data_IF_418466559704
#
_entry.id   IF_418466559704
#
_cell.length_a   1.000
_cell.length_b   1.000
_cell.length_c   1.000
_cell.angle_alpha   90.00
_cell.angle_beta   90.00
_cell.angle_gamma   90.00
#
_symmetry.space_group_name_H-M   'P 1'
#
loop_
_entity.id
_entity.type
_entity.pdbx_description
1 polymer ?
#
# COMPACT_ATOMS: atom_id res chain seq x y z
N UNK A 1 9.94 15.32 -11.42
CA UNK A 1 8.82 14.98 -11.19
C UNK A 1 7.75 15.08 -10.96
N UNK A 2 6.60 14.64 -10.90
CA UNK A 2 5.75 15.68 -10.54
C UNK A 2 4.82 14.61 -9.21
N UNK A 3 4.54 15.30 -8.14
CA UNK A 3 4.42 14.78 -6.70
C UNK A 3 2.75 14.29 -6.91
N UNK A 4 2.49 12.94 -7.05
CA UNK A 4 0.97 12.09 -6.95
C UNK A 4 0.67 11.73 -6.12
N UNK A 5 0.29 12.08 -4.95
CA UNK A 5 -0.36 11.58 -3.62
C UNK A 5 -1.38 11.50 -3.36
N UNK A 6 -2.04 10.36 -3.13
CA UNK A 6 -4.26 10.88 -2.23
C UNK A 6 -3.63 11.70 -1.01
N UNK A 7 -4.27 12.40 -0.66
CA UNK A 7 -4.54 13.24 0.44
C UNK A 7 -4.27 12.98 1.62
N UNK A 8 -5.15 11.66 2.04
CA UNK A 8 -4.58 11.31 3.16
C UNK A 8 -3.33 10.54 2.97
N UNK A 9 -2.42 10.20 1.78
CA UNK A 9 -1.22 9.65 2.22
C UNK A 9 -0.40 10.07 1.95
N UNK A 10 -0.32 11.82 1.49
CA UNK A 10 0.31 13.44 1.86
C UNK A 10 0.16 13.63 3.18
N UNK A 11 -0.79 13.52 3.64
CA UNK A 11 -1.11 14.32 5.33
C UNK A 11 -0.27 13.36 5.91
N UNK A 12 -0.62 11.96 6.06
CA UNK A 12 0.19 11.14 6.85
C UNK A 12 2.08 11.54 7.05
N UNK A 13 2.58 11.57 5.46
CA UNK A 13 3.73 11.98 5.37
C UNK A 13 4.29 12.95 5.74
N UNK A 14 3.86 14.06 5.40
CA UNK A 14 3.64 15.39 6.25
C UNK A 14 3.39 15.39 7.59
N UNK A 15 2.85 14.99 8.51
CA UNK A 15 2.93 15.04 9.50
C UNK A 15 4.30 14.12 10.47
N UNK A 16 4.44 13.12 9.39
CA UNK A 16 5.73 11.97 9.68
C UNK A 16 6.97 13.41 9.47
N UNK A 17 7.13 14.15 8.63
CA UNK A 17 8.10 14.97 8.70
C UNK A 17 7.92 16.22 9.35
N UNK A 18 7.25 16.59 9.81
CA UNK A 18 6.88 17.74 10.56
C UNK A 18 6.87 17.65 12.23
N UNK A 19 6.79 16.34 12.40
CA UNK A 19 7.01 15.80 14.13
C UNK A 19 8.56 15.82 14.41
N UNK A 20 9.28 16.04 13.51
CA UNK A 20 10.73 16.09 13.38
C UNK A 20 11.52 15.48 14.29
N UNK A 21 10.66 14.34 14.11
CA UNK A 21 11.24 12.81 14.37
C UNK A 21 11.88 11.95 13.49
N UNK A 22 12.02 12.20 12.60
CA UNK A 22 11.58 11.21 11.31
C UNK A 22 12.54 10.15 11.30
N UNK A 23 11.85 8.93 11.02
CA UNK A 23 12.86 7.43 11.30
C UNK A 23 14.14 7.40 10.63
N UNK A 24 15.19 6.81 10.85
CA UNK A 24 16.51 6.77 10.39
C UNK A 24 16.19 5.53 8.82
N UNK A 25 15.42 4.91 9.34
CA UNK A 25 14.85 3.51 8.04
C UNK A 25 13.24 3.86 8.02
N UNK A 26 12.76 4.15 7.27
CA UNK A 26 11.30 4.27 6.96
C UNK A 26 11.06 2.77 5.56
N UNK A 27 10.29 1.85 5.93
CA UNK A 27 9.74 0.83 4.56
C UNK A 27 7.93 1.58 4.14
N UNK A 28 8.32 2.41 2.96
CA UNK A 28 6.55 2.33 2.25
C UNK A 28 6.01 1.31 1.91
N UNK A 29 4.77 0.86 2.02
CA UNK A 29 4.52 -0.30 1.68
C UNK A 29 2.59 -0.05 1.38
N UNK A 30 2.19 -0.80 0.42
CA UNK A 30 1.05 -0.61 -0.34
C UNK A 30 1.32 0.33 -1.63
N UNK A 31 0.00 1.02 -1.86
CA UNK A 31 -0.32 2.11 -2.54
C UNK A 31 0.13 1.78 -4.04
N UNK A 32 -0.19 2.37 -4.85
CA UNK A 32 0.51 2.54 -6.19
C UNK A 32 2.06 2.74 -6.73
N UNK A 33 2.93 1.98 -7.07
CA UNK A 33 4.12 2.57 -7.98
C UNK A 33 4.35 3.82 -7.80
N UNK A 34 3.62 4.80 -7.89
CA UNK A 34 4.11 6.36 -8.36
C UNK A 34 3.53 6.90 -6.89
N UNK A 35 3.00 6.67 -6.45
CA UNK A 35 2.53 6.84 -5.34
C UNK A 35 3.37 6.59 -4.22
N UNK A 36 3.70 5.47 -3.74
CA UNK A 36 5.23 5.22 -2.97
C UNK A 36 6.33 6.11 -3.28
N UNK A 37 6.94 6.35 -4.64
CA UNK A 37 7.78 6.98 -5.12
C UNK A 37 7.58 8.46 -4.93
N UNK A 38 6.59 9.04 -4.72
CA UNK A 38 6.15 10.28 -4.48
C UNK A 38 6.59 10.75 -2.76
N UNK A 39 6.04 9.46 -2.44
CA UNK A 39 6.01 9.71 -0.63
C UNK A 39 7.30 9.74 -0.61
N UNK A 40 8.18 8.77 -1.16
CA UNK A 40 9.82 8.83 -1.15
C UNK A 40 10.47 9.68 -1.43
N UNK A 41 9.92 10.50 -2.38
CA UNK A 41 10.16 11.91 -2.74
C UNK A 41 9.99 13.32 -1.89
N UNK A 42 8.66 13.04 -1.33
CA UNK A 42 8.78 13.98 -0.18
C UNK A 42 9.32 13.98 1.31
N UNK A 43 9.63 12.44 1.67
CA UNK A 43 10.22 12.26 2.72
C UNK A 43 11.73 12.73 2.30
N UNK A 44 12.11 12.44 1.53
CA UNK A 44 13.44 12.43 1.26
C UNK A 44 13.86 14.80 0.82
N UNK A 45 12.59 15.44 0.16
CA UNK A 45 12.54 16.38 0.15
C UNK A 45 12.65 17.18 1.76
N UNK A 46 11.35 16.81 2.65
CA UNK A 46 11.59 16.79 4.12
C UNK A 46 12.88 16.93 4.44
N UNK A 47 13.64 15.79 4.94
CA UNK A 47 14.70 15.50 5.24
C UNK A 47 15.93 16.16 5.25
N UNK A 48 15.92 17.07 3.95
CA UNK A 48 16.86 17.85 3.01
C UNK A 48 16.38 19.29 2.90
N UNK A 49 15.49 19.84 3.76
CA UNK A 49 14.65 21.10 3.79
C UNK A 49 14.80 21.94 4.86
N UNK A 50 15.65 22.98 4.90
CA UNK A 50 15.98 23.86 6.40
C UNK A 50 14.98 25.06 6.17
N UNK A 51 14.26 24.97 5.67
CA UNK A 51 12.71 25.77 6.14
C UNK A 51 12.09 25.53 7.23
N UNK A 52 11.37 26.46 7.71
CA UNK A 52 10.71 26.11 8.73
C UNK A 52 9.47 25.00 8.98
N UNK A 53 8.89 24.93 7.78
CA UNK A 53 7.78 24.33 7.18
C UNK A 53 8.07 22.90 6.16
N UNK A 54 9.07 22.13 6.49
CA UNK A 54 9.65 20.67 5.63
C UNK A 54 8.57 20.09 5.19
N UNK A 55 8.18 19.57 4.26
CA UNK A 55 8.87 20.02 2.64
C UNK A 55 8.24 21.06 2.42
N UNK A 56 9.22 22.12 1.59
CA UNK A 56 8.35 23.57 1.65
C UNK A 56 8.54 23.57 -0.33
N UNK A 57 9.26 22.72 -0.98
CA UNK A 57 8.70 22.30 -2.27
C UNK A 57 9.44 23.27 -3.11
N UNK A 58 10.28 24.54 -2.16
CA UNK A 58 10.03 26.00 -3.25
C UNK A 58 11.87 26.34 -3.33
N UNK A 59 11.99 25.79 -2.33
CA UNK A 59 13.64 25.86 -1.70
C UNK A 59 14.38 25.10 -2.84
N UNK A 60 16.16 25.73 -2.73
CA UNK A 60 16.67 24.72 -4.04
C UNK A 60 17.15 23.79 -3.32
N UNK A 61 17.09 23.21 -2.28
CA UNK A 61 17.34 21.60 -2.11
C UNK A 61 16.20 21.13 -2.55
N UNK A 62 14.85 21.57 -1.96
CA UNK A 62 13.79 20.38 -2.46
C UNK A 62 13.50 20.45 -3.92
N UNK A 63 13.39 21.77 -5.07
CA UNK A 63 13.83 21.78 -6.29
C UNK A 63 14.69 20.58 -6.57
N UNK A 64 15.59 20.01 -6.57
CA UNK A 64 17.05 19.55 -6.61
C UNK A 64 16.73 18.19 -6.51
N UNK A 65 15.82 18.00 -5.65
CA UNK A 65 14.97 16.48 -5.01
C UNK A 65 14.53 16.19 -5.98
N UNK A 66 13.13 16.55 -6.34
CA UNK A 66 12.38 16.60 -7.33
C UNK A 66 12.60 16.53 -8.81
N UNK A 67 13.87 17.13 -9.03
CA UNK A 67 14.53 17.08 -10.38
C UNK A 67 15.26 16.25 -10.41
N UNK A 68 15.60 15.25 -8.91
CA UNK A 68 16.33 13.85 -9.08
C UNK A 68 18.08 14.28 -9.29
N UNK A 69 18.46 15.69 -8.76
CA UNK A 69 20.00 16.15 -9.32
C UNK A 69 20.62 16.55 -7.75
N UNK A 70 19.68 15.94 -6.75
CA UNK A 70 20.44 16.40 -5.48
C UNK A 70 21.58 15.39 -4.92
N UNK A 71 22.83 15.84 -4.82
CA UNK A 71 23.83 15.49 -4.45
C UNK A 71 24.13 14.36 -2.98
N UNK A 72 23.01 14.60 -2.29
CA UNK A 72 23.14 13.84 -1.26
C UNK A 72 21.69 13.01 -1.15
N UNK A 73 20.50 12.92 -1.99
CA UNK A 73 19.66 12.20 -2.19
C UNK A 73 20.06 11.09 -3.28
N UNK A 74 20.51 9.56 -2.84
CA UNK A 74 20.92 8.66 -3.79
C UNK A 74 19.42 7.53 -4.28
N UNK A 75 19.17 7.40 -5.21
CA UNK A 75 18.58 6.25 -6.06
C UNK A 75 19.19 5.19 -6.20
N UNK A 76 19.74 4.27 -5.75
CA UNK A 76 20.67 3.13 -6.47
C UNK A 76 20.03 2.43 -6.85
N UNK A 77 20.10 1.96 -8.68
CA UNK A 77 19.45 1.54 -9.52
C UNK A 77 21.02 0.09 -10.46
N UNK A 78 20.06 -0.73 -10.55
CA UNK A 78 20.81 -1.60 -11.51
C UNK A 78 21.58 -1.48 -12.29
N UNK A 79 23.13 -1.36 -12.61
CA UNK A 79 23.90 -1.47 -13.50
C UNK A 79 23.28 -1.56 -14.60
N UNK A 80 23.44 -0.74 -15.97
CA UNK A 80 22.37 -0.84 -17.23
C UNK A 80 22.78 -2.33 -18.08
N UNK A 81 24.32 -2.86 -17.17
CA UNK A 81 24.20 -3.68 -18.47
C UNK A 81 23.69 -5.51 -17.99
N UNK A 82 23.23 -4.77 -16.40
CA UNK A 82 22.30 -6.44 -16.37
C UNK A 82 20.85 -6.10 -16.19
N UNK A 83 20.32 -7.25 -17.14
CA UNK A 83 19.00 -7.43 -17.77
C UNK A 83 18.01 -7.60 -16.51
N UNK A 84 18.92 -7.87 -15.33
CA UNK A 84 18.09 -8.82 -13.80
C UNK A 84 16.99 -7.48 -13.41
N UNK A 85 17.27 -6.22 -13.68
CA UNK A 85 16.54 -5.20 -12.69
C UNK A 85 16.86 -5.15 -11.42
N UNK A 86 17.70 -6.23 -11.07
CA UNK A 86 18.60 -6.43 -9.27
C UNK A 86 19.56 -5.76 -9.04
N UNK A 87 20.11 -5.00 -8.07
CA UNK A 87 21.34 -4.18 -7.69
C UNK A 87 22.17 -5.40 -7.29
N UNK A 88 23.40 -5.41 -7.33
CA UNK A 88 24.23 -6.37 -6.94
C UNK A 88 24.85 -6.22 -6.05
N UNK A 89 25.61 -6.69 -5.84
CA UNK A 89 25.79 -6.49 -3.82
C UNK A 89 27.11 -6.07 -4.23
N UNK A 90 27.66 -6.22 -5.32
CA UNK A 90 29.18 -5.71 -5.53
C UNK A 90 28.92 -4.23 -5.96
N UNK A 91 27.77 -4.15 -6.63
CA UNK A 91 27.81 -2.84 -6.86
C UNK A 91 26.87 -1.77 -5.68
N UNK A 92 26.60 -2.45 -4.69
CA UNK A 92 26.15 -1.84 -3.48
C UNK A 92 27.22 -1.34 -2.70
N UNK A 93 27.70 -2.66 -2.15
CA UNK A 93 29.49 -2.27 -1.93
C UNK A 93 30.38 -0.67 -2.43
N UNK A 94 30.54 -1.08 -3.57
CA UNK A 94 31.25 -0.06 -4.01
C UNK A 94 30.91 1.03 -4.45
N UNK A 95 29.50 1.46 -4.76
CA UNK A 95 29.12 2.49 -5.08
C UNK A 95 28.78 3.34 -3.90
N UNK A 96 27.92 2.61 -2.90
CA UNK A 96 26.65 3.20 -2.20
C UNK A 96 27.56 3.44 -0.76
N UNK A 97 27.50 1.77 -0.25
CA UNK A 97 28.37 1.63 1.49
C UNK A 97 29.39 2.21 1.94
N UNK A 98 30.27 2.52 0.86
CA UNK A 98 31.18 2.93 1.15
C UNK A 98 31.04 4.78 1.45
N UNK A 99 30.23 5.35 0.56
CA UNK A 99 29.59 6.59 0.64
C UNK A 99 29.23 6.95 1.65
N UNK A 100 28.19 6.24 2.43
CA UNK A 100 27.01 6.41 3.81
C UNK A 100 27.48 6.73 4.71
N UNK A 101 29.02 6.46 5.07
CA UNK A 101 30.42 6.60 6.75
C UNK A 101 30.49 8.52 5.61
N UNK A 102 30.66 8.79 4.73
CA UNK A 102 31.01 9.89 4.08
C UNK A 102 30.10 10.99 4.21
N UNK A 103 31.08 12.07 5.21
CA UNK A 103 29.47 13.48 5.31
C UNK A 103 28.87 14.02 3.97
N UNK A 104 27.58 14.77 4.16
CA UNK A 104 26.72 15.16 3.20
C UNK A 104 27.26 16.12 2.65
N UNK A 105 27.23 16.54 1.14
CA UNK A 105 27.85 17.48 0.55
C UNK A 105 27.20 18.99 1.11
N UNK A 106 25.67 19.09 0.54
CA UNK A 106 24.81 20.43 0.57
C UNK A 106 23.79 20.37 1.31
N UNK A 107 23.20 18.89 1.77
CA UNK A 107 22.44 19.05 3.05
C UNK A 107 23.08 18.08 4.62
N UNK A 108 22.44 18.62 5.40
CA UNK A 108 22.66 18.12 6.76
C UNK A 108 22.57 16.60 7.06
N UNK A 109 22.07 16.06 5.54
CA UNK A 109 21.68 14.61 5.88
C UNK A 109 21.75 14.06 4.56
N UNK A 110 22.44 12.86 4.49
CA UNK A 110 21.98 11.66 3.40
C UNK A 110 20.84 10.88 3.12
N UNK A 111 19.98 10.68 2.24
CA UNK A 111 18.71 9.98 2.29
C UNK A 111 19.18 8.89 0.71
N UNK A 112 18.69 7.41 0.82
CA UNK A 112 19.16 6.66 0.36
C UNK A 112 17.61 5.91 0.01
N UNK A 113 16.71 6.27 -1.55
CA UNK A 113 15.49 5.49 -1.49
C UNK A 113 16.17 4.63 -2.31
N UNK A 114 15.58 2.98 -2.12
CA UNK A 114 15.31 1.80 -2.53
C UNK A 114 14.01 1.84 -2.84
N UNK A 115 14.23 2.03 -4.73
CA UNK A 115 12.41 1.99 -5.02
C UNK A 115 12.07 0.77 -5.30
N UNK A 116 11.07 -0.14 -5.73
CA UNK A 116 10.67 -1.02 -5.67
C UNK A 116 12.15 -2.56 -4.81
N UNK A 117 12.20 -2.13 -3.90
CA UNK A 117 13.42 -2.50 -2.54
C UNK A 117 13.11 -4.16 -2.89
N UNK A 118 11.74 -4.72 -2.74
CA UNK A 118 11.63 -6.17 -3.26
C UNK A 118 12.15 -6.83 -4.16
N UNK A 119 12.10 -6.31 -5.24
CA UNK A 119 13.17 -6.80 -6.26
C UNK A 119 14.22 -5.95 -6.51
N UNK A 120 14.16 -4.89 -5.80
CA UNK A 120 15.45 -4.13 -6.59
C UNK A 120 16.74 -5.08 -5.28
N UNK A 121 16.84 -5.76 -4.38
CA UNK A 121 17.80 -5.94 -3.01
C UNK A 121 17.25 -7.27 -2.92
N UNK A 122 17.92 -8.26 -3.64
CA UNK A 122 18.24 -9.64 -2.61
C UNK A 122 18.31 -9.83 -1.62
N UNK A 123 18.07 -11.07 -0.54
CA UNK A 123 18.73 -11.40 0.95
C UNK A 123 20.16 -10.62 0.82
N UNK A 124 21.01 -11.06 0.10
CA UNK A 124 22.49 -10.74 0.51
C UNK A 124 22.85 -9.26 0.15
N UNK A 125 21.77 -8.42 -0.30
CA UNK A 125 21.96 -7.01 -0.06
C UNK A 125 22.00 -6.49 1.04
N UNK A 126 20.07 -6.94 1.08
CA UNK A 126 19.84 -6.81 2.29
C UNK A 126 20.26 -6.95 4.05
N UNK A 127 20.68 -7.84 4.06
CA UNK A 127 21.71 -8.23 4.91
C UNK A 127 23.21 -7.20 4.94
N UNK A 128 23.62 -6.81 3.86
CA UNK A 128 24.68 -6.01 3.84
C UNK A 128 24.39 -4.55 4.47
N UNK A 129 23.34 -4.52 4.11
CA UNK A 129 22.69 -2.82 4.56
C UNK A 129 22.22 -2.81 6.14
N UNK A 130 22.30 -3.94 6.80
CA UNK A 130 21.85 -4.47 8.30
C UNK A 130 22.80 -3.55 8.73
N UNK A 131 24.16 -3.60 9.57
CA UNK A 131 25.23 -3.27 10.35
C UNK A 131 24.71 -1.33 10.33
N UNK A 132 24.50 -0.84 9.07
CA UNK A 132 24.04 0.88 8.76
C UNK A 132 22.83 1.07 9.08
N UNK A 133 22.22 -0.13 9.20
CA UNK A 133 20.39 -0.34 9.69
C UNK A 133 20.27 0.12 11.16
N UNK A 134 21.12 -0.69 11.78
CA UNK A 134 20.90 -1.14 13.05
C UNK A 134 21.99 0.44 13.98
N UNK A 135 23.11 0.83 13.35
CA UNK A 135 23.87 1.68 13.66
C UNK A 135 23.92 3.12 12.88
N UNK A 136 22.60 3.59 12.09
CA UNK A 136 22.90 4.76 11.29
C UNK A 136 23.53 5.63 11.85
N UNK A 137 24.60 6.38 11.06
CA UNK A 137 25.18 7.85 11.32
C UNK A 137 23.89 9.22 11.23
N UNK A 138 24.19 9.66 12.43
CA UNK A 138 22.97 10.32 12.49
C UNK A 138 22.50 11.57 11.42
N UNK A 139 23.40 11.52 10.10
CA UNK A 139 23.29 12.02 8.85
C UNK A 139 22.45 11.52 8.07
N UNK A 140 22.04 10.13 8.51
CA UNK A 140 21.51 9.09 7.14
C UNK A 140 20.20 8.33 7.32
N UNK A 141 19.57 8.68 6.31
CA UNK A 141 17.83 8.15 6.44
C UNK A 141 18.15 7.06 5.13
N UNK A 142 17.03 5.76 5.25
CA UNK A 142 16.85 4.96 4.46
C UNK A 142 15.33 5.34 4.00
N UNK A 143 14.91 5.17 2.90
CA UNK A 143 13.85 4.91 2.32
C UNK A 143 13.05 3.51 1.16
N UNK A 144 12.70 2.59 1.57
CA UNK A 144 12.58 1.43 0.77
C UNK A 144 11.09 1.95 0.96
N UNK A 145 11.09 1.46 -0.68
CA UNK A 145 9.56 1.68 -1.21
C UNK A 145 9.14 -0.43 -1.69
N UNK A 146 7.82 -0.70 -1.01
CA UNK A 146 7.80 -2.27 -1.25
C UNK A 146 6.20 -2.01 -1.56
N UNK A 147 5.73 -3.43 -2.19
CA UNK A 147 4.15 -3.46 -2.50
C UNK A 147 3.84 -4.40 -1.56
N UNK A 148 4.81 -5.01 -0.72
CA UNK A 148 4.72 -5.67 1.07
C UNK A 148 6.19 -5.39 1.86
N UNK A 149 5.61 -4.82 2.78
CA UNK A 149 6.97 -5.03 3.85
C UNK A 149 7.43 -6.42 4.55
N UNK A 150 6.38 -7.42 4.02
CA UNK A 150 6.71 -8.76 3.95
C UNK A 150 7.80 -9.57 3.27
N UNK A 151 7.62 -8.81 1.72
CA UNK A 151 9.05 -9.33 0.99
C UNK A 151 10.43 -8.92 1.43
N UNK A 152 10.31 -8.00 2.61
CA UNK A 152 12.34 -7.35 2.84
C UNK A 152 11.91 -8.43 4.17
N UNK A 153 13.34 -8.98 4.34
CA UNK A 153 14.04 -9.38 5.84
C UNK A 153 13.47 -9.23 6.88
N UNK A 154 13.02 -9.98 7.99
CA UNK A 154 12.45 -10.01 9.43
C UNK A 154 13.65 -8.67 9.68
N UNK A 155 14.55 -9.18 10.15
CA UNK A 155 16.09 -7.89 10.41
C UNK A 155 15.81 -6.30 9.90
N UNK A 156 15.54 -6.44 8.87
CA UNK A 156 15.07 -4.97 8.22
C UNK A 156 13.93 -4.54 9.26
N UNK A 157 13.01 -5.39 9.00
CA UNK A 157 11.50 -4.96 9.26
C UNK A 157 11.64 -3.91 10.71
N UNK A 158 12.07 -5.10 11.50
CA UNK A 158 11.84 -4.96 13.06
C UNK A 158 12.96 -3.65 13.28
N UNK A 159 13.29 -2.70 12.72
CA UNK A 159 14.50 -1.98 12.56
C UNK A 159 14.01 -0.77 11.80
N UNK A 160 12.89 -0.57 11.15
CA UNK A 160 12.22 0.33 10.16
C UNK A 160 10.73 0.79 10.56
N UNK A 161 10.46 2.20 10.56
CA UNK A 161 9.24 2.78 10.63
C UNK A 161 8.35 2.20 9.60
N UNK A 162 7.32 1.76 9.83
CA UNK A 162 6.45 1.09 8.37
C UNK A 162 5.55 1.87 8.34
N UNK A 163 5.60 2.74 7.01
CA UNK A 163 4.06 3.25 6.69
C UNK A 163 3.39 2.65 5.82
N UNK A 164 1.98 2.45 6.10
CA UNK A 164 1.35 2.14 5.15
C UNK A 164 0.75 2.98 4.16
N UNK A 165 0.92 3.26 2.80
CA UNK A 165 -0.08 4.03 1.98
C UNK A 165 -1.26 3.24 1.33
N UNK A 166 -1.98 3.96 1.80
CA UNK A 166 -3.73 3.40 1.64
C UNK A 166 -4.04 3.75 0.01
N UNK A 167 -4.25 2.59 -1.03
CA UNK A 167 -4.91 2.94 -1.91
C UNK A 167 -6.30 4.07 -1.43
N UNK A 168 -6.26 5.38 -2.19
CA UNK A 168 -7.75 5.46 -2.86
C UNK A 168 -8.24 4.42 -3.57
N UNK A 169 -9.07 3.12 -3.21
CA UNK A 169 -10.11 3.37 -3.51
C UNK A 169 -10.66 4.41 -4.42
N UNK A 170 -10.17 4.45 -5.99
CA UNK A 170 -11.02 5.11 -7.05
C UNK A 170 -12.14 4.17 -6.78
N UNK A 171 -13.24 4.69 -5.85
CA UNK A 171 -14.51 4.24 -6.37
C UNK A 171 -15.00 4.37 -7.31
N UNK A 172 -15.00 3.57 -8.97
CA UNK A 172 -15.42 3.52 -10.10
C UNK A 172 -17.01 4.21 -9.32
N UNK A 173 -17.61 4.87 -10.37
CA UNK A 173 -19.25 4.48 -9.50
C UNK A 173 -19.59 3.11 -10.22
N UNK A 174 -18.99 2.62 -11.33
CA UNK A 174 -19.59 1.34 -11.51
C UNK A 174 -18.70 0.35 -10.61
N UNK A 175 -18.13 0.62 -9.81
CA UNK A 175 -17.76 -0.64 -8.78
C UNK A 175 -18.19 -0.29 -7.57
N UNK A 176 -18.65 1.04 -7.16
CA UNK A 176 -19.72 0.81 -6.41
C UNK A 176 -21.01 0.42 -6.00
N UNK A 177 -21.40 0.49 -7.68
CA UNK A 177 -23.09 0.47 -7.97
C UNK A 177 -22.83 -0.87 -8.14
N UNK A 178 -22.07 -2.06 -8.62
CA UNK A 178 -21.92 -3.36 -8.91
C UNK A 178 -21.75 -4.17 -7.20
N UNK A 179 -20.60 -3.14 -6.41
CA UNK A 179 -20.99 -3.68 -5.00
C UNK A 179 -22.35 -3.90 -4.54
N UNK A 180 -22.83 -2.62 -4.92
CA UNK A 180 -24.71 -2.35 -4.17
C UNK A 180 -25.33 -3.31 -4.35
N UNK A 181 -25.69 -3.66 -5.80
CA UNK A 181 -25.93 -4.81 -6.70
C UNK A 181 -25.99 -5.89 -5.68
N UNK A 182 -24.62 -6.62 -5.86
CA UNK A 182 -24.35 -7.54 -5.06
C UNK A 182 -24.41 -7.59 -3.40
N UNK A 183 -24.91 -6.40 -3.02
CA UNK A 183 -25.42 -6.27 -1.30
C UNK A 183 -27.29 -6.78 -1.91
N UNK A 184 -27.50 -6.03 -2.74
CA UNK A 184 -28.97 -6.55 -3.22
C UNK A 184 -29.44 -8.00 -3.34
N UNK A 185 -28.66 -8.32 -4.21
CA UNK A 185 -28.61 -9.81 -4.44
C UNK A 185 -28.50 -10.71 -3.22
N UNK A 186 -27.38 -10.64 -2.22
CA UNK A 186 -27.47 -11.41 -1.27
C UNK A 186 -28.55 -11.21 -0.01
N UNK A 187 -29.20 -9.73 -0.57
CA UNK A 187 -30.74 -9.66 0.81
C UNK A 187 -31.84 -10.02 -0.04
N UNK A 188 -31.42 -10.36 -1.40
CA UNK A 188 -32.71 -10.71 -1.88
C UNK A 188 -33.22 -12.15 -1.58
N UNK A 189 -34.50 -12.69 -1.79
CA UNK A 189 -35.04 -14.09 -1.59
C UNK A 189 -35.15 -14.81 -2.80
N UNK A 190 -34.72 -13.85 -4.10
CA UNK A 190 -34.59 -14.60 -5.07
C UNK A 190 -32.70 -15.00 -5.19
N UNK A 191 -32.71 -16.31 -5.43
CA UNK A 191 -30.89 -16.69 -6.25
C UNK A 191 -30.49 -16.31 -7.41
N UNK A 192 -31.47 -15.92 -8.56
CA UNK A 192 -31.51 -15.09 -9.82
C UNK A 192 -30.73 -14.01 -9.62
N UNK A 193 -31.06 -13.02 -8.37
CA UNK A 193 -30.61 -11.96 -8.44
C UNK A 193 -28.73 -11.99 -7.66
N UNK A 194 -28.36 -12.47 -7.13
CA UNK A 194 -27.20 -12.67 -6.37
C UNK A 194 -26.43 -13.29 -7.74
N UNK A 195 -26.70 -14.75 -8.82
CA UNK A 195 -26.26 -15.68 -9.61
C UNK A 195 -25.93 -14.14 -11.17
N UNK A 196 -26.77 -13.46 -11.33
CA UNK A 196 -27.09 -12.41 -11.86
C UNK A 196 -25.64 -11.77 -12.09
N UNK A 197 -25.78 -10.98 -10.58
CA UNK A 197 -24.82 -9.60 -10.26
C UNK A 197 -23.43 -10.80 -10.86
N UNK A 198 -22.90 -11.91 -9.95
CA UNK A 198 -21.93 -12.54 -9.99
C UNK A 198 -21.53 -12.81 -11.13
N UNK A 199 -22.73 -13.34 -12.30
CA UNK A 199 -22.31 -13.77 -13.59
C UNK A 199 -21.49 -12.74 -14.32
N UNK A 200 -21.74 -11.42 -14.33
CA UNK A 200 -21.55 -10.20 -14.69
C UNK A 200 -20.34 -9.88 -14.45
N UNK A 201 -19.86 -10.04 -13.62
CA UNK A 201 -18.08 -10.31 -13.24
C UNK A 201 -17.26 -11.40 -13.31
N UNK A 202 -16.83 -11.27 -14.98
CA UNK A 202 -16.21 -11.98 -15.77
C UNK A 202 -14.55 -12.10 -16.12
N UNK A 203 -14.31 -10.93 -15.18
CA UNK A 203 -13.00 -10.48 -15.44
C UNK A 203 -12.58 -10.72 -14.35
N UNK A 204 -11.16 -10.60 -13.65
CA UNK A 204 -10.07 -10.68 -12.40
C UNK A 204 -10.16 -9.64 -11.77
N UNK A 205 -9.72 -8.48 -12.29
CA UNK A 205 -9.72 -7.40 -11.73
C UNK A 205 -11.11 -6.57 -11.12
N UNK A 206 -11.98 -6.86 -12.41
CA UNK A 206 -13.14 -6.02 -11.57
C UNK A 206 -14.32 -7.01 -10.60
N UNK A 207 -14.15 -8.30 -10.39
CA UNK A 207 -14.22 -9.26 -9.57
C UNK A 207 -13.86 -8.64 -8.19
N UNK A 208 -12.34 -9.07 -8.32
CA UNK A 208 -10.99 -8.42 -7.15
C UNK A 208 -11.57 -7.11 -6.44
N UNK A 209 -12.18 -6.24 -7.27
CA UNK A 209 -12.19 -4.57 -6.90
C UNK A 209 -13.78 -4.66 -6.10
N UNK A 210 -14.41 -4.95 -6.88
CA UNK A 210 -16.08 -5.07 -6.74
C UNK A 210 -16.47 -6.31 -4.85
N UNK A 211 -15.08 -7.14 -4.72
CA UNK A 211 -14.88 -7.85 -3.22
C UNK A 211 -14.40 -6.66 -2.27
N UNK A 212 -13.61 -6.28 -3.05
CA UNK A 212 -12.88 -5.22 -2.22
C UNK A 212 -14.32 -3.97 -0.90
N UNK A 213 -14.54 -3.68 -1.95
CA UNK A 213 -15.62 -2.44 -2.03
C UNK A 213 -16.56 -3.29 -1.10
N UNK A 214 -17.15 -4.44 -1.25
CA UNK A 214 -18.34 -4.92 -0.53
C UNK A 214 -17.51 -5.59 0.77
N UNK A 215 -16.46 -5.70 0.99
CA UNK A 215 -15.98 -6.25 2.39
C UNK A 215 -15.94 -5.00 2.93
N UNK A 216 -15.46 -3.53 2.82
CA UNK A 216 -15.30 -1.98 3.07
C UNK A 216 -16.87 -1.90 3.62
N UNK A 217 -18.02 -2.33 2.56
CA UNK A 217 -19.27 -1.72 3.17
C UNK A 217 -19.85 -2.88 4.32
N UNK A 218 -19.38 -4.64 4.72
CA UNK A 218 -20.12 -5.57 5.43
C UNK A 218 -19.09 -4.85 6.87
N UNK A 219 -17.59 -3.98 6.66
CA UNK A 219 -16.99 -3.60 8.00
C UNK A 219 -17.51 -2.49 8.49
N UNK A 220 -18.10 -1.42 7.53
CA UNK A 220 -18.78 -0.56 8.21
C UNK A 220 -20.35 -1.08 8.43
N UNK A 221 -21.07 -2.08 8.35
CA UNK A 221 -22.15 -2.47 9.01
C UNK A 221 -21.60 -3.40 9.97
N UNK A 222 -20.62 -3.81 10.67
CA UNK A 222 -19.60 -4.68 11.88
C UNK A 222 -19.52 -2.78 12.95
N UNK A 223 -19.09 -1.84 12.29
CA UNK A 223 -19.19 -1.10 13.06
C UNK A 223 -20.62 -0.10 13.65
N UNK A 224 -21.71 0.03 12.79
CA UNK A 224 -22.75 0.24 13.07
C UNK A 224 -23.23 -1.02 14.37
N UNK A 225 -22.93 -1.98 14.23
CA UNK A 225 -23.54 -3.17 15.78
C UNK A 225 -22.77 -2.42 16.78
N UNK A 226 -21.56 -1.55 16.47
CA UNK A 226 -20.68 -0.92 17.92
C UNK A 226 -21.59 -0.03 17.69
N UNK A 227 -22.46 0.76 17.82
CA UNK A 227 -22.64 2.22 17.89
C UNK A 227 -22.54 3.09 16.83
N UNK A 228 -21.78 2.99 15.82
CA UNK A 228 -21.31 3.84 14.65
C UNK A 228 -22.24 3.91 13.74
N UNK A 229 -22.71 5.40 13.57
CA UNK A 229 -23.97 6.00 12.38
C UNK A 229 -23.18 5.10 11.22
N UNK A 230 -23.76 5.61 10.10
CA UNK A 230 -23.92 5.19 8.72
C UNK A 230 -25.13 5.72 8.22
N UNK A 231 -24.55 6.60 7.26
CA UNK A 231 -25.63 7.20 6.13
C UNK A 231 -25.52 6.53 4.73
N UNK A 232 -24.95 5.39 4.38
CA UNK A 232 -24.61 4.78 3.29
C UNK A 232 -26.21 4.01 3.21
N UNK A 233 -26.95 3.72 1.70
CA UNK A 233 -27.89 2.68 2.16
C UNK A 233 -27.85 1.52 1.51
N UNK A 234 -26.36 0.92 1.56
CA UNK A 234 -26.13 -0.45 1.31
C UNK A 234 -26.25 -0.98 2.76
N UNK A 235 -25.30 -0.42 3.47
CA UNK A 235 -25.23 -0.82 4.85
C UNK A 235 -26.21 -0.81 5.80
N UNK A 236 -27.17 -0.19 5.21
CA UNK A 236 -28.05 0.29 6.33
C UNK A 236 -29.24 -0.91 5.16
N UNK A 237 -29.31 -1.49 4.56
CA UNK A 237 -29.88 -2.85 3.81
C UNK A 237 -29.49 -4.00 4.63
N UNK A 238 -28.08 -4.05 4.65
CA UNK A 238 -27.17 -5.24 4.98
C UNK A 238 -27.46 -5.29 6.78
N UNK A 239 -27.47 -4.29 7.78
CA UNK A 239 -27.47 -4.30 9.08
C UNK A 239 -29.19 -4.58 9.17
N UNK A 240 -30.05 -4.56 8.60
CA UNK A 240 -31.89 -4.66 8.50
C UNK A 240 -32.17 -6.00 8.43
N UNK A 241 -31.24 -6.83 7.36
CA UNK A 241 -31.40 -7.99 7.39
C UNK A 241 -30.83 -9.31 7.42
N UNK A 242 -29.40 -8.89 8.30
CA UNK A 242 -28.28 -9.97 8.47
C UNK A 242 -28.21 -9.57 10.16
N UNK A 243 -27.46 -10.00 11.01
CA UNK A 243 -26.71 -9.86 12.18
C UNK A 243 -25.62 -10.16 11.56
N UNK A 244 -24.99 -9.57 13.62
CA UNK A 244 -23.45 -9.48 13.42
C UNK A 244 -22.90 -10.56 12.91
N UNK A 245 -23.73 -11.80 12.90
CA UNK A 245 -22.75 -13.26 13.46
C UNK A 245 -22.50 -13.31 11.34
N UNK A 246 -23.37 -13.27 10.80
CA UNK A 246 -23.41 -13.76 9.11
C UNK A 246 -22.58 -12.03 8.51
N UNK A 247 -22.30 -11.18 9.06
CA UNK A 247 -21.72 -10.41 8.32
C UNK A 247 -19.80 -10.84 8.62
N UNK A 248 -20.16 -11.21 9.96
CA UNK A 248 -18.44 -12.16 9.78
C UNK A 248 -17.91 -13.17 8.97
N UNK A 249 -19.34 -13.80 8.83
CA UNK A 249 -19.17 -15.07 7.90
C UNK A 249 -19.01 -14.79 6.61
N UNK A 250 -19.61 -13.45 6.22
CA UNK A 250 -19.72 -12.89 4.72
C UNK A 250 -18.45 -12.54 4.65
N UNK A 251 -17.63 -11.93 5.54
CA UNK A 251 -16.18 -10.98 5.50
C UNK A 251 -15.35 -12.24 5.38
N UNK A 252 -15.62 -13.45 6.27
CA UNK A 252 -14.37 -14.17 6.29
C UNK A 252 -14.68 -15.45 4.57
N UNK A 253 -15.66 -15.19 4.08
CA UNK A 253 -15.69 -16.07 2.51
C UNK A 253 -15.48 -15.52 1.40
N UNK A 254 -15.41 -13.85 1.48
CA UNK A 254 -15.22 -12.82 1.04
C UNK A 254 -13.62 -12.79 0.74
N UNK A 255 -13.07 -12.62 1.63
CA UNK A 255 -11.86 -12.66 2.10
C UNK A 255 -10.75 -13.98 1.38
N UNK A 256 -11.68 -15.14 1.77
CA UNK A 256 -11.10 -16.56 1.23
C UNK A 256 -11.15 -16.46 -0.80
N UNK A 257 -12.32 -15.96 -0.92
CA UNK A 257 -12.56 -15.46 -2.19
C UNK A 257 -11.13 -15.10 -3.06
N UNK A 258 -10.86 -13.34 -2.28
CA UNK A 258 -10.30 -12.30 -2.95
C UNK A 258 -8.56 -13.24 -2.29
N UNK A 259 -8.28 -13.80 -1.63
CA UNK A 259 -7.12 -14.80 -1.62
C UNK A 259 -6.79 -16.36 -2.45
N UNK A 260 -7.79 -17.16 -3.11
CA UNK A 260 -8.16 -17.38 -4.40
C UNK A 260 -7.67 -17.22 -5.71
N UNK A 261 -8.26 -15.48 -6.21
CA UNK A 261 -8.05 -14.68 -6.65
C UNK A 261 -6.49 -14.43 -7.29
N UNK A 262 -5.76 -14.54 -6.33
CA UNK A 262 -4.10 -14.41 -6.44
C UNK A 262 -3.82 -15.87 -6.85
N UNK A 263 -4.33 -16.67 -7.36
CA UNK A 263 -4.06 -17.79 -7.51
C UNK A 263 -4.41 -18.10 -9.13
N UNK A 264 -3.68 -19.10 -9.72
CA UNK A 264 -4.86 -19.50 -11.47
C UNK A 264 -6.30 -19.87 -11.48
N UNK A 265 -7.19 -19.21 -10.45
CA UNK A 265 -8.55 -19.90 -10.28
C UNK A 265 -9.61 -19.61 -11.77
N UNK A 266 -9.92 -20.57 -11.87
CA UNK A 266 -11.29 -20.33 -12.84
C UNK A 266 -12.71 -19.76 -12.34
N UNK A 267 -12.80 -17.87 -13.32
CA UNK A 267 -13.38 -17.15 -12.66
C UNK A 267 -14.58 -17.33 -12.00
N UNK A 268 -15.30 -18.04 -12.98
CA UNK A 268 -16.68 -18.57 -13.31
C UNK A 268 -16.77 -19.65 -11.77
N UNK A 269 -16.52 -20.65 -11.59
CA UNK A 269 -15.93 -21.62 -10.74
C UNK A 269 -15.88 -20.88 -9.53
N UNK A 270 -15.53 -19.91 -9.05
CA UNK A 270 -15.05 -18.88 -8.18
C UNK A 270 -16.29 -18.17 -7.72
N UNK A 271 -17.20 -17.35 -8.99
CA UNK A 271 -18.31 -16.74 -8.51
C UNK A 271 -19.64 -17.46 -8.13
N UNK A 272 -19.34 -18.91 -8.94
CA UNK A 272 -20.74 -19.95 -8.40
C UNK A 272 -20.29 -20.58 -6.99
N UNK A 273 -19.07 -20.85 -6.59
CA UNK A 273 -18.65 -20.83 -5.26
C UNK A 273 -19.23 -19.95 -4.58
N UNK A 274 -18.87 -18.90 -4.75
CA UNK A 274 -18.85 -17.55 -3.76
C UNK A 274 -20.90 -17.46 -3.90
N UNK A 275 -21.49 -17.65 -4.79
CA UNK A 275 -22.94 -17.56 -4.66
C UNK A 275 -23.69 -18.57 -3.69
N UNK A 276 -22.84 -20.04 -3.99
CA UNK A 276 -23.44 -21.15 -3.16
C UNK A 276 -23.21 -20.81 -1.84
N UNK A 277 -21.70 -20.34 -0.89
CA UNK A 277 -21.41 -19.66 0.44
C UNK A 277 -22.22 -18.49 0.82
N UNK A 278 -22.19 -17.64 -0.25
CA UNK A 278 -23.08 -16.59 0.46
C UNK A 278 -24.69 -16.79 0.46
N UNK A 279 -25.11 -17.65 -0.04
CA UNK A 279 -26.89 -18.45 -0.06
C UNK A 279 -26.88 -18.99 1.40
N UNK A 280 -25.49 -19.85 1.62
CA UNK A 280 -25.94 -20.72 2.90
C UNK A 280 -25.87 -19.58 3.65
N UNK A 281 -25.16 -18.56 4.24
CA UNK A 281 -24.65 -18.18 5.28
C UNK A 281 -26.62 -17.12 5.62
N UNK A 282 -26.94 -16.65 4.05
CA UNK A 282 -27.47 -15.57 4.42
C UNK A 282 -29.35 -16.19 4.26
N UNK A 283 -29.65 -17.53 4.43
CA UNK A 283 -30.54 -18.26 4.16
C UNK A 283 -30.97 -19.15 5.23
N UNK A 284 -29.40 -19.58 5.64
CA UNK A 284 -29.80 -20.90 7.37
C UNK A 284 -30.05 -19.94 7.97
N UNK A 285 -32.01 -20.78 9.03
CA UNK A 285 -32.23 -20.25 9.82
C UNK A 285 -31.81 -20.54 11.52
#
# INVERSE_FOLDING_TARGET
MKISLQQDNENAVLELIRSGRLPHTIILEGGEKDERDSAALLLAAGAVCREANPPCLRCNPCRKVLDGIHPDVFRPEPSKNLKSGILSLKDLRDSYLSQMSVRPNEADCKVYIFSDADKLLREDSQNALLKTIEEPPQSLYFIFTVQSAKSLLLTVRSRAHIMTLHREDVRDEDTEATAAELIDGIVSLYEYDLLRTLFFLNDKAGLEETLRVFTDKLRQALSFYSGVMTDDPSVKKLTRKLDRRRVIALIEITNEAVNRLKTNVNIQLLTTWLSSQYRRITWQK
#
